data_IF_878298342166
#
_entry.id   IF_878298342166
#
_cell.length_a   1.000
_cell.length_b   1.000
_cell.length_c   1.000
_cell.angle_alpha   90.00
_cell.angle_beta   90.00
_cell.angle_gamma   90.00
#
_symmetry.space_group_name_H-M   'P 1'
#
loop_
_entity.id
_entity.type
_entity.pdbx_description
1 polymer ?
#
# COMPACT_ATOMS: atom_id res chain seq x y z
N UNK A 1 28.36 15.48 -11.34
CA UNK A 1 27.07 15.92 -10.16
C UNK A 1 26.80 14.79 -10.04
N UNK A 2 27.25 13.56 -9.34
CA UNK A 2 26.75 12.05 -9.03
C UNK A 2 25.88 12.33 -7.43
N UNK A 3 24.58 12.39 -7.58
CA UNK A 3 23.62 12.50 -6.45
C UNK A 3 22.07 11.75 -6.47
N UNK A 4 21.88 11.25 -7.81
CA UNK A 4 20.55 10.74 -8.35
C UNK A 4 20.38 8.94 -7.86
N UNK A 5 21.46 7.75 -7.93
CA UNK A 5 21.45 7.36 -7.83
C UNK A 5 21.18 6.29 -6.21
N UNK A 6 20.80 7.11 -4.93
CA UNK A 6 20.94 6.55 -3.86
C UNK A 6 19.60 6.51 -3.06
N UNK A 7 18.36 7.24 -3.84
CA UNK A 7 17.20 7.05 -3.76
C UNK A 7 16.53 5.76 -3.84
N UNK A 8 16.71 4.84 -4.56
CA UNK A 8 15.94 3.81 -5.22
C UNK A 8 16.47 2.51 -4.64
N UNK A 9 17.45 2.74 -3.88
CA UNK A 9 17.64 1.54 -2.71
C UNK A 9 17.09 1.39 -1.43
N UNK A 10 16.69 2.37 -0.70
CA UNK A 10 16.12 2.74 0.42
C UNK A 10 14.49 2.17 0.27
N UNK A 11 13.74 2.21 -1.03
CA UNK A 11 12.43 1.85 -0.62
C UNK A 11 12.20 0.36 -1.15
N UNK A 12 13.16 -0.52 -1.43
CA UNK A 12 13.55 -1.75 -1.77
C UNK A 12 12.98 -2.58 -0.44
N UNK A 13 13.84 -2.40 0.74
CA UNK A 13 13.50 -2.73 2.27
C UNK A 13 12.34 -3.07 3.07
N UNK A 14 11.56 -2.40 2.43
CA UNK A 14 10.18 -1.87 3.27
C UNK A 14 9.50 -2.65 2.91
N UNK A 15 9.59 -3.03 1.11
CA UNK A 15 8.47 -4.05 0.70
C UNK A 15 8.34 -5.66 1.33
N UNK A 16 9.47 -5.61 1.57
CA UNK A 16 9.78 -7.45 1.86
C UNK A 16 8.87 -7.96 3.31
N UNK A 17 7.94 -7.16 4.25
CA UNK A 17 7.08 -7.29 5.50
C UNK A 17 5.67 -7.54 4.55
N UNK A 18 5.50 -8.49 3.36
CA UNK A 18 4.11 -8.30 3.22
C UNK A 18 3.96 -9.63 2.48
N UNK A 19 4.28 -10.70 3.06
CA UNK A 19 4.66 -12.38 2.61
C UNK A 19 3.47 -13.06 3.34
N UNK A 20 2.40 -12.46 3.93
CA UNK A 20 1.33 -12.79 4.32
C UNK A 20 -0.19 -12.07 3.84
N UNK A 21 -0.20 -12.99 2.38
CA UNK A 21 -1.74 -13.16 1.96
C UNK A 21 -1.69 -13.85 0.52
N UNK A 22 -1.49 -15.26 0.24
CA UNK A 22 -1.42 -15.74 -0.85
C UNK A 22 -2.05 -16.41 -1.67
N UNK A 23 -3.77 -15.88 -0.81
CA UNK A 23 -4.65 -16.58 -1.27
C UNK A 23 -5.44 -15.92 -2.30
N UNK A 24 -5.57 -16.22 -3.64
CA UNK A 24 -7.20 -16.19 -4.35
C UNK A 24 -7.13 -15.45 -5.63
N UNK A 25 -5.94 -14.48 -5.71
CA UNK A 25 -6.45 -13.26 -6.59
C UNK A 25 -5.02 -12.92 -7.69
N UNK A 26 -4.46 -14.02 -8.43
CA UNK A 26 -3.56 -13.37 -9.27
C UNK A 26 -2.15 -12.98 -9.35
N UNK A 27 -1.44 -14.31 -8.72
CA UNK A 27 -0.08 -13.91 -8.46
C UNK A 27 1.01 -13.67 -9.96
N UNK A 28 0.20 -14.00 -11.38
CA UNK A 28 1.07 -13.49 -12.46
C UNK A 28 1.26 -11.74 -12.62
N UNK A 29 -0.54 -11.16 -12.01
CA UNK A 29 -0.47 -10.06 -12.27
C UNK A 29 0.68 -9.07 -10.80
N UNK A 30 0.61 -9.91 -9.48
CA UNK A 30 1.33 -9.06 -9.05
C UNK A 30 3.34 -9.44 -9.40
N UNK A 31 3.50 -10.40 -10.16
CA UNK A 31 5.27 -10.77 -10.46
C UNK A 31 5.31 -9.93 -11.80
N UNK A 32 4.37 -9.01 -12.34
CA UNK A 32 4.21 -8.39 -13.94
C UNK A 32 4.70 -7.17 -13.00
N UNK A 33 3.36 -7.16 -12.18
CA UNK A 33 3.98 -5.42 -11.40
C UNK A 33 5.42 -5.58 -10.85
N UNK A 34 5.60 -6.32 -10.14
CA UNK A 34 6.74 -6.44 -9.25
C UNK A 34 8.58 -5.93 -10.25
N UNK A 35 8.03 -6.36 -11.71
CA UNK A 35 8.96 -6.67 -13.13
C UNK A 35 8.46 -5.00 -13.62
N UNK A 36 7.67 -4.31 -13.58
CA UNK A 36 7.53 -3.36 -14.12
C UNK A 36 7.66 -1.61 -13.17
N UNK A 37 7.72 -2.45 -11.81
CA UNK A 37 8.41 -1.62 -10.79
C UNK A 37 9.82 -1.48 -10.75
N UNK A 38 10.26 -2.44 -11.26
CA UNK A 38 12.18 -2.35 -11.39
C UNK A 38 12.70 -2.36 -12.87
N UNK A 39 11.57 -1.98 -13.62
CA UNK A 39 12.02 -1.46 -15.01
C UNK A 39 11.47 -0.41 -15.24
N UNK A 40 10.13 -0.02 -15.50
CA UNK A 40 9.84 1.05 -15.35
C UNK A 40 10.46 2.21 -16.22
N UNK A 41 10.14 3.06 -17.42
CA UNK A 41 11.40 3.68 -18.38
C UNK A 41 10.36 4.89 -18.70
N UNK A 42 9.56 4.35 -18.82
CA UNK A 42 7.95 5.23 -19.95
C UNK A 42 7.00 5.91 -18.81
N UNK A 43 6.39 7.08 -18.92
CA UNK A 43 5.91 7.64 -18.09
C UNK A 43 4.43 6.59 -18.58
N UNK A 44 4.15 5.26 -19.42
CA UNK A 44 2.83 4.38 -19.14
C UNK A 44 3.29 3.69 -17.85
N UNK A 45 4.87 3.38 -17.96
CA UNK A 45 4.94 2.08 -17.56
C UNK A 45 4.44 2.61 -15.37
N UNK A 46 4.77 4.40 -15.27
CA UNK A 46 5.20 4.97 -14.17
C UNK A 46 3.33 5.27 -13.59
N UNK A 47 2.66 5.32 -14.84
CA UNK A 47 0.85 5.40 -14.30
C UNK A 47 0.24 4.28 -14.37
N UNK A 48 0.72 2.97 -14.52
CA UNK A 48 0.51 1.52 -14.47
C UNK A 48 0.51 1.36 -12.79
N UNK A 49 2.04 1.31 -12.41
CA UNK A 49 2.68 1.42 -11.13
C UNK A 49 1.37 2.42 -10.24
N UNK A 50 1.48 3.71 -10.64
CA UNK A 50 0.85 4.56 -9.67
C UNK A 50 -1.03 3.64 -9.40
N UNK A 51 -1.52 3.00 -10.70
CA UNK A 51 -2.78 2.51 -10.42
C UNK A 51 -2.66 1.48 -9.29
N UNK A 52 -1.87 0.40 -9.78
CA UNK A 52 -1.46 -0.04 -8.70
C UNK A 52 -1.65 -0.30 -7.58
N UNK A 53 -0.77 0.60 -7.16
CA UNK A 53 -0.70 1.48 -5.64
C UNK A 53 -1.74 1.88 -5.25
N UNK A 54 -2.92 2.74 -6.31
CA UNK A 54 -3.73 2.74 -5.55
C UNK A 54 -5.32 2.42 -5.34
N UNK A 55 -5.06 0.94 -6.20
CA UNK A 55 -6.19 -0.09 -5.92
C UNK A 55 -5.60 -1.15 -4.56
N UNK A 56 -4.11 -1.32 -4.15
CA UNK A 56 -3.92 -1.65 -2.91
C UNK A 56 -4.26 -0.56 -1.77
N UNK A 57 -3.91 0.50 -1.74
CA UNK A 57 -4.58 1.85 -0.92
C UNK A 57 -6.06 1.69 -0.85
N UNK A 58 -6.78 1.68 -1.71
CA UNK A 58 -8.84 1.20 -1.52
C UNK A 58 -8.42 -0.11 -1.36
N UNK A 59 -7.99 -1.54 -1.05
CA UNK A 59 -8.22 -2.38 -0.41
C UNK A 59 -7.86 -1.83 0.86
N UNK A 60 -7.04 -1.83 1.39
CA UNK A 60 -6.53 -1.65 2.92
C UNK A 60 -7.29 -0.41 3.66
N UNK A 61 -7.81 0.45 2.62
CA UNK A 61 -8.95 1.39 3.07
C UNK A 61 -9.73 0.41 3.76
N UNK A 62 -10.62 -0.23 3.21
CA UNK A 62 -11.65 -1.39 2.59
C UNK A 62 -11.76 -1.96 4.41
N UNK A 63 -10.36 -2.30 4.49
CA UNK A 63 -10.07 -3.35 5.97
C UNK A 63 -9.73 -2.66 6.83
N UNK A 64 -9.63 -1.62 6.89
CA UNK A 64 -9.25 -0.21 7.88
C UNK A 64 -10.89 0.14 8.28
N UNK A 65 -11.37 -0.16 7.26
CA UNK A 65 -13.27 0.12 7.73
C UNK A 65 -14.13 -0.51 8.39
N UNK A 66 -13.65 -1.99 7.99
CA UNK A 66 -14.65 -2.65 8.28
C UNK A 66 -14.04 -3.48 9.70
N UNK A 67 -12.89 -3.01 10.34
CA UNK A 67 -11.93 -3.43 11.27
C UNK A 67 -12.44 -2.15 12.30
N UNK A 68 -12.79 -1.12 11.51
CA UNK A 68 -13.29 0.03 12.55
C UNK A 68 -14.53 -0.47 12.73
N UNK A 69 -15.49 -0.59 12.37
CA UNK A 69 -16.75 -0.91 11.92
C UNK A 69 -17.12 -2.28 13.80
N UNK A 70 -15.80 -3.27 13.57
CA UNK A 70 -15.86 -4.46 14.79
C UNK A 70 -15.74 -3.75 16.13
N UNK A 71 -14.59 -2.78 16.14
CA UNK A 71 -14.65 -1.97 17.17
C UNK A 71 -15.73 -1.26 18.14
N UNK A 72 -16.05 -0.47 17.04
CA UNK A 72 -17.45 -0.11 17.29
C UNK A 72 -18.55 -0.87 18.06
N UNK A 73 -18.77 -1.86 17.40
CA UNK A 73 -19.47 -3.41 17.38
C UNK A 73 -18.98 -3.71 18.78
N UNK A 74 -17.93 -3.72 19.83
CA UNK A 74 -17.59 -3.73 21.20
C UNK A 74 -17.45 -2.83 22.10
N UNK A 75 -17.19 -1.42 21.35
CA UNK A 75 -16.74 0.06 22.26
C UNK A 75 -18.19 0.32 23.55
N UNK A 76 -18.99 -0.61 23.90
CA UNK A 76 -20.18 -0.50 24.51
C UNK A 76 -19.99 -1.56 25.75
N UNK A 77 -19.67 -3.09 25.81
CA UNK A 77 -19.44 -3.68 25.86
C UNK A 77 -18.51 -3.89 26.99
N UNK A 78 -18.78 -4.45 28.60
CA UNK A 78 -18.11 -4.98 29.50
C UNK A 78 -16.68 -5.88 29.38
N UNK A 79 -15.91 -5.42 30.37
CA UNK A 79 -14.81 -6.36 30.23
C UNK A 79 -15.13 -7.43 30.02
N UNK A 80 -14.55 -8.69 29.53
CA UNK A 80 -12.81 -8.77 28.64
C UNK A 80 -13.38 -8.21 26.76
N UNK A 81 -14.98 -7.97 26.84
CA UNK A 81 -15.23 -7.21 25.26
C UNK A 81 -14.25 -5.76 25.00
N UNK A 82 -14.44 -4.79 25.63
CA UNK A 82 -13.38 -3.56 25.57
C UNK A 82 -11.72 -3.92 25.30
N UNK A 83 -11.51 -5.27 25.19
CA UNK A 83 -10.17 -5.65 25.17
C UNK A 83 -10.03 -5.74 23.43
N UNK A 84 -11.54 -6.32 22.77
CA UNK A 84 -11.38 -6.43 21.52
C UNK A 84 -11.83 -5.68 20.48
N UNK A 85 -12.49 -4.16 21.36
CA UNK A 85 -12.74 -3.12 20.77
C UNK A 85 -11.19 -2.35 20.88
N UNK A 86 -9.96 -2.43 21.68
CA UNK A 86 -9.28 -2.04 21.64
C UNK A 86 -8.09 -2.38 20.19
N UNK A 87 -8.30 -3.86 20.22
CA UNK A 87 -7.47 -4.69 19.23
C UNK A 87 -8.40 -4.57 17.83
N UNK A 88 -9.37 -4.34 17.39
CA UNK A 88 -10.12 -4.03 16.52
C UNK A 88 -9.53 -2.64 16.08
N UNK A 89 -9.90 -1.60 16.57
CA UNK A 89 -9.41 -0.33 16.52
C UNK A 89 -8.09 -0.09 16.11
N UNK A 90 -6.71 -0.95 16.97
CA UNK A 90 -5.58 -0.65 16.79
C UNK A 90 -5.20 -1.19 15.05
N UNK A 91 -5.76 -2.73 15.05
CA UNK A 91 -5.94 -2.99 13.28
C UNK A 91 -6.65 -1.68 12.15
N UNK A 92 -7.22 -1.39 12.72
CA UNK A 92 -7.51 -0.29 11.96
C UNK A 92 -7.11 0.94 11.15
N UNK A 93 -6.28 0.66 12.48
CA UNK A 93 -5.10 1.98 12.45
C UNK A 93 -3.99 1.64 11.30
N UNK A 94 -3.83 0.56 11.33
CA UNK A 94 -2.22 -0.36 10.36
C UNK A 94 -2.74 -0.22 9.49
N UNK A 95 -4.02 -0.44 9.06
CA UNK A 95 -4.61 -0.85 7.35
C UNK A 95 -4.52 0.44 7.24
N UNK A 96 -4.92 2.02 7.78
CA UNK A 96 -5.14 3.11 7.43
C UNK A 96 -3.72 3.61 7.00
N UNK A 97 -2.81 3.16 7.67
CA UNK A 97 -1.35 3.86 7.77
C UNK A 97 -0.83 2.80 6.51
N UNK A 98 -0.85 1.81 5.99
CA UNK A 98 -0.77 0.76 4.91
C UNK A 98 -1.47 1.80 3.70
N UNK A 99 -2.58 1.63 3.96
CA UNK A 99 -3.25 2.66 2.49
C UNK A 99 -2.53 3.98 2.58
N UNK A 100 -2.19 4.52 3.46
CA UNK A 100 -1.65 6.16 3.10
C UNK A 100 -0.12 5.70 2.40
N UNK A 101 0.54 4.81 3.00
CA UNK A 101 2.02 3.84 2.17
C UNK A 101 1.56 4.13 1.33
N UNK A 102 0.65 3.05 0.39
CA UNK A 102 0.53 2.94 -1.06
C UNK A 102 0.07 4.12 -1.53
N UNK A 103 -0.62 5.13 -1.20
CA UNK A 103 -1.00 6.18 -1.65
C UNK A 103 0.15 7.31 -2.03
N UNK A 104 1.19 7.52 -1.14
CA UNK A 104 1.97 8.20 -1.45
C UNK A 104 3.15 7.56 -2.27
N UNK A 105 2.78 6.03 -2.04
CA UNK A 105 3.81 5.50 -3.53
C UNK A 105 3.53 5.94 -4.95
N UNK A 106 1.95 5.53 -5.12
CA UNK A 106 0.93 6.51 -6.32
C UNK A 106 1.68 7.53 -6.95
N UNK A 107 1.55 8.52 -5.93
CA UNK A 107 2.38 9.55 -5.92
C UNK A 107 3.48 10.08 -6.36
N UNK A 108 4.41 9.24 -5.89
CA UNK A 108 5.64 9.37 -6.57
C UNK A 108 5.98 8.75 -7.78
N UNK A 109 5.39 7.75 -7.78
CA UNK A 109 4.85 6.97 -9.38
C UNK A 109 4.39 7.76 -10.51
N UNK A 110 4.01 8.78 -10.17
CA UNK A 110 3.18 9.82 -11.04
C UNK A 110 4.02 10.85 -11.26
N UNK A 111 4.55 11.35 -10.10
CA UNK A 111 5.44 12.46 -10.30
C UNK A 111 6.45 11.96 -11.39
N UNK A 112 7.30 10.60 -11.34
CA UNK A 112 7.79 10.41 -12.57
C UNK A 112 7.93 10.08 -13.90
N UNK A 113 6.21 9.99 -13.94
CA UNK A 113 5.69 9.91 -15.17
C UNK A 113 5.34 11.35 -15.68
N UNK A 114 4.71 12.24 -15.05
CA UNK A 114 5.21 13.60 -15.08
C UNK A 114 6.73 14.17 -15.94
N UNK A 115 7.60 13.74 -15.21
CA UNK A 115 9.22 13.82 -15.58
C UNK A 115 9.37 13.25 -16.40
N UNK A 116 9.04 11.88 -16.90
CA UNK A 116 9.78 11.50 -17.77
C UNK A 116 8.81 12.38 -19.08
N UNK A 117 7.76 12.64 -19.08
CA UNK A 117 7.04 13.32 -20.00
C UNK A 117 7.77 14.40 -20.62
N UNK A 118 8.05 14.98 -19.80
CA UNK A 118 8.74 16.51 -19.98
C UNK A 118 10.65 16.30 -20.54
N UNK A 119 11.16 15.20 -20.61
CA UNK A 119 11.99 14.97 -21.11
C UNK A 119 11.84 14.94 -22.82
#
# INVERSE_FOLDING_TARGET
MKKILQLSITLIASIILFSEIKEVFGMASEEEIIILIQTATSPEDHLKIADYFDKQAKKDEEKARFYASMSDSYANRDKPLLGLAKYYSDQSKKYMEMAQGYKNLATEHRKMADQEMQR
#
